data_IF_795911710743
#
_entry.id   IF_795911710743
#
_cell.length_a   1.000
_cell.length_b   1.000
_cell.length_c   1.000
_cell.angle_alpha   90.00
_cell.angle_beta   90.00
_cell.angle_gamma   90.00
#
_symmetry.space_group_name_H-M   'P 1'
#
loop_
_entity.id
_entity.type
_entity.pdbx_description
1 polymer ?
#
# COMPACT_ATOMS: atom_id res chain seq x y z
N UNK A 1 1.33 49.35 7.70
CA UNK A 1 1.84 48.96 6.25
C UNK A 1 1.87 47.48 6.47
N UNK A 2 0.76 46.83 5.51
CA UNK A 2 0.39 45.99 5.62
C UNK A 2 0.85 44.38 4.63
N UNK A 3 1.80 43.80 5.17
CA UNK A 3 2.61 43.00 4.21
C UNK A 3 1.04 41.98 3.82
N UNK A 4 0.88 42.06 2.51
CA UNK A 4 -0.13 41.37 2.17
C UNK A 4 0.26 39.69 2.25
N UNK A 5 -1.09 39.31 2.99
CA UNK A 5 -1.37 38.00 3.52
C UNK A 5 -0.48 36.77 2.41
N UNK A 6 -0.70 37.36 1.16
CA UNK A 6 -0.43 36.83 0.11
C UNK A 6 1.37 36.39 -0.59
N UNK A 7 1.82 37.17 -0.47
CA UNK A 7 3.62 37.11 -0.02
C UNK A 7 4.26 36.20 0.33
N UNK A 8 3.79 36.32 2.16
CA UNK A 8 3.46 35.05 3.08
C UNK A 8 3.92 33.78 2.85
N UNK A 9 2.72 33.74 1.98
CA UNK A 9 2.14 32.15 1.39
C UNK A 9 3.03 31.32 0.41
N UNK A 10 3.47 32.27 -0.78
CA UNK A 10 4.41 31.74 -1.84
C UNK A 10 5.75 31.55 -1.31
N UNK A 11 5.96 32.69 -0.39
CA UNK A 11 7.38 32.15 0.57
C UNK A 11 7.43 30.86 1.14
N UNK A 12 6.13 30.78 2.45
CA UNK A 12 6.36 29.80 3.04
C UNK A 12 6.05 27.99 1.94
N UNK A 13 5.19 27.85 1.39
CA UNK A 13 5.03 27.26 0.33
C UNK A 13 6.51 27.05 -0.38
N UNK A 14 7.23 28.06 -1.27
CA UNK A 14 9.03 27.85 -1.72
C UNK A 14 9.90 27.21 -0.51
N UNK A 15 9.76 27.48 0.65
CA UNK A 15 10.44 27.15 2.07
C UNK A 15 10.23 25.92 2.14
N UNK A 16 8.61 25.19 2.25
CA UNK A 16 8.33 23.91 2.26
C UNK A 16 9.58 23.14 1.13
N UNK A 17 8.68 23.53 0.41
CA UNK A 17 9.07 22.91 -1.06
C UNK A 17 10.90 22.65 -1.13
N UNK A 18 11.78 23.67 -1.07
CA UNK A 18 13.14 23.52 -0.59
C UNK A 18 13.81 22.51 0.28
N UNK A 19 12.59 22.52 1.67
CA UNK A 19 13.44 21.47 2.85
C UNK A 19 12.99 20.11 2.26
N UNK A 20 11.74 20.05 1.73
CA UNK A 20 11.56 18.32 0.90
C UNK A 20 13.13 18.45 -0.19
N UNK A 21 13.01 19.13 -1.36
CA UNK A 21 14.12 19.11 -2.01
C UNK A 21 15.28 18.93 -1.41
N UNK A 22 15.89 19.71 -0.07
CA UNK A 22 17.30 19.22 0.82
C UNK A 22 17.11 18.14 1.43
N UNK A 23 15.89 17.15 1.56
CA UNK A 23 16.01 16.57 2.59
C UNK A 23 15.13 16.35 4.27
N UNK A 24 15.28 17.86 4.75
CA UNK A 24 14.86 17.97 6.01
C UNK A 24 13.44 17.82 6.31
N UNK A 25 12.83 17.02 6.60
CA UNK A 25 11.82 16.55 6.61
C UNK A 25 11.01 16.85 8.00
N UNK A 26 12.29 17.21 8.53
CA UNK A 26 11.99 17.41 10.43
C UNK A 26 11.22 18.67 10.52
N UNK A 27 12.25 19.74 9.84
CA UNK A 27 11.72 20.75 9.88
C UNK A 27 10.42 21.12 9.34
N UNK A 28 10.36 20.85 8.02
CA UNK A 28 9.26 21.04 7.16
C UNK A 28 8.23 20.61 7.86
N UNK A 29 8.11 19.43 8.45
CA UNK A 29 6.79 19.09 9.35
C UNK A 29 6.83 19.58 10.75
N UNK A 30 7.39 20.32 11.09
CA UNK A 30 7.91 21.49 12.77
C UNK A 30 7.01 22.65 11.87
N UNK A 31 7.61 23.02 10.74
CA UNK A 31 6.99 24.54 10.65
C UNK A 31 5.24 24.07 9.73
N UNK A 32 5.42 23.15 9.35
CA UNK A 32 3.80 22.78 9.45
C UNK A 32 2.73 23.09 10.20
N UNK A 33 3.25 22.50 11.34
CA UNK A 33 2.58 22.29 12.34
C UNK A 33 2.64 23.47 13.47
N UNK A 34 3.30 24.38 13.01
CA UNK A 34 3.47 25.63 13.53
C UNK A 34 2.44 26.92 13.26
N UNK A 35 2.66 26.69 11.91
CA UNK A 35 1.57 27.69 11.09
C UNK A 35 0.02 26.93 10.86
N UNK A 36 -0.95 27.68 11.34
CA UNK A 36 -2.11 27.33 11.46
C UNK A 36 -2.85 28.04 10.30
N UNK A 37 -3.35 27.02 9.24
CA UNK A 37 -4.14 27.08 8.15
C UNK A 37 -3.59 27.86 6.79
N UNK A 38 -2.56 27.08 5.81
CA UNK A 38 -2.62 27.90 4.59
C UNK A 38 -0.92 27.02 3.92
N UNK A 39 -1.66 26.01 3.42
CA UNK A 39 -0.35 25.19 3.06
C UNK A 39 -1.33 24.82 1.34
N UNK A 40 -0.32 24.77 0.42
CA UNK A 40 -0.75 24.07 -1.08
C UNK A 40 -0.93 22.63 -1.42
N UNK A 41 -2.40 22.38 -1.19
CA UNK A 41 -2.63 21.05 -1.69
C UNK A 41 -1.30 19.42 -2.44
N UNK A 42 -0.74 20.97 -3.49
CA UNK A 42 0.60 19.86 -3.97
C UNK A 42 1.87 19.97 -2.86
N UNK A 43 1.64 20.55 -1.74
CA UNK A 43 2.97 20.71 -1.17
C UNK A 43 2.63 19.60 0.44
N UNK A 44 1.64 19.46 0.49
CA UNK A 44 0.71 17.98 1.21
C UNK A 44 1.02 16.83 0.42
N UNK A 45 0.82 16.83 -0.73
CA UNK A 45 1.14 15.94 -1.84
C UNK A 45 2.39 15.19 -1.79
N UNK A 46 3.58 16.03 -1.77
CA UNK A 46 4.97 15.92 -2.48
C UNK A 46 5.52 15.40 -0.43
N UNK A 47 5.46 15.92 0.26
CA UNK A 47 5.54 15.84 1.83
C UNK A 47 4.89 13.79 1.97
N UNK A 48 4.08 13.47 1.92
CA UNK A 48 3.44 12.33 2.14
C UNK A 48 3.93 11.36 1.18
N UNK A 49 4.13 11.83 -0.52
CA UNK A 49 5.15 11.06 -0.89
C UNK A 49 6.52 10.63 -0.36
N UNK A 50 7.26 11.52 -0.19
CA UNK A 50 8.82 11.16 0.39
C UNK A 50 8.52 11.12 2.44
N UNK A 51 7.58 11.10 2.54
CA UNK A 51 6.91 10.21 3.92
C UNK A 51 7.29 8.92 3.46
N UNK A 52 6.16 8.19 2.22
CA UNK A 52 6.10 6.87 1.83
C UNK A 52 7.85 6.61 1.90
N UNK A 53 8.23 7.09 0.65
CA UNK A 53 9.82 6.35 0.35
C UNK A 53 10.80 6.43 1.45
N UNK A 54 10.64 7.26 2.31
CA UNK A 54 11.34 7.42 3.67
C UNK A 54 11.06 6.20 4.86
N UNK A 55 10.04 5.98 4.53
CA UNK A 55 9.37 4.73 5.49
C UNK A 55 8.77 5.46 6.77
N UNK A 56 9.10 6.83 6.44
CA UNK A 56 8.42 7.83 7.87
C UNK A 56 7.16 7.71 8.00
N UNK A 57 6.16 6.89 7.93
CA UNK A 57 4.81 6.64 8.63
C UNK A 57 4.11 7.61 9.12
N UNK A 58 4.62 7.76 10.59
CA UNK A 58 3.83 8.43 11.41
C UNK A 58 3.98 9.81 10.99
N UNK A 59 5.16 10.49 10.40
CA UNK A 59 5.55 11.56 10.20
C UNK A 59 4.03 12.00 8.54
N UNK A 60 3.77 10.92 8.02
CA UNK A 60 2.47 11.22 6.87
C UNK A 60 1.21 10.75 7.92
N UNK A 61 1.15 10.30 8.65
CA UNK A 61 -0.10 10.59 9.02
C UNK A 61 -0.83 12.12 9.68
N UNK A 62 1.13 12.12 10.14
CA UNK A 62 0.33 13.53 10.83
C UNK A 62 -0.03 15.00 9.78
N UNK A 63 0.67 14.68 8.55
CA UNK A 63 -0.06 15.42 6.92
C UNK A 63 -1.07 14.95 6.90
N UNK A 64 -1.52 13.96 6.86
CA UNK A 64 -3.03 13.23 6.42
C UNK A 64 -3.66 13.88 7.70
N UNK A 65 -3.77 13.96 8.84
CA UNK A 65 -4.32 14.46 10.10
C UNK A 65 -4.51 16.10 9.22
N UNK A 66 -3.57 16.91 8.88
CA UNK A 66 -3.03 18.07 8.42
C UNK A 66 -4.52 18.65 7.37
N UNK A 67 -4.23 17.52 6.33
CA UNK A 67 -5.32 17.47 5.43
C UNK A 67 -6.55 17.73 5.43
N UNK A 68 -7.13 16.75 6.44
CA UNK A 68 -8.49 16.35 7.03
C UNK A 68 -8.68 17.69 8.06
N UNK A 69 -8.03 18.58 8.79
CA UNK A 69 -8.32 19.57 9.54
C UNK A 69 -8.49 20.92 8.16
N UNK A 70 -7.77 21.04 7.06
CA UNK A 70 -8.00 22.33 6.75
C UNK A 70 -9.36 22.00 5.31
N UNK A 71 -9.58 20.82 5.50
CA UNK A 71 -10.73 20.42 4.25
C UNK A 71 -10.50 19.85 2.74
N UNK A 72 -9.17 19.38 2.89
CA UNK A 72 -8.77 19.47 2.13
C UNK A 72 -8.84 17.78 1.58
N UNK A 73 -10.01 17.65 0.45
CA UNK A 73 -10.03 16.17 -0.16
C UNK A 73 -8.65 15.76 -0.85
N UNK A 74 -8.24 14.96 -0.89
CA UNK A 74 -7.13 14.52 -1.92
C UNK A 74 -7.59 13.83 -2.84
N UNK A 75 -6.39 13.90 -4.15
CA UNK A 75 -6.88 13.24 -5.64
C UNK A 75 -6.63 11.85 -5.26
N UNK A 76 -7.51 11.15 -5.81
CA UNK A 76 -7.48 9.70 -6.03
C UNK A 76 -6.11 8.86 -5.87
N UNK A 77 -5.53 9.66 -6.64
CA UNK A 77 -3.94 8.80 -6.80
C UNK A 77 -3.19 8.95 -5.30
N UNK A 78 -3.52 9.75 -4.70
CA UNK A 78 -3.33 10.45 -3.17
C UNK A 78 -3.99 9.81 -2.39
N UNK A 79 -5.06 9.50 -2.18
CA UNK A 79 -5.70 8.65 -1.60
C UNK A 79 -5.39 6.80 -1.76
N UNK A 80 -4.81 6.78 -2.91
CA UNK A 80 -4.17 5.33 -2.92
C UNK A 80 -2.64 5.56 -2.42
N UNK A 81 -1.78 6.45 -2.47
CA UNK A 81 -0.36 6.50 -1.47
C UNK A 81 -1.12 6.54 0.40
N UNK A 82 -2.19 7.33 0.28
CA UNK A 82 -2.63 7.44 2.07
C UNK A 82 -2.85 5.87 2.13
N UNK A 83 -3.31 5.02 1.27
CA UNK A 83 -4.17 3.41 1.48
C UNK A 83 -2.71 2.93 2.23
N UNK A 84 -1.26 2.94 1.08
CA UNK A 84 -0.52 2.18 1.05
C UNK A 84 0.34 2.31 2.52
N UNK A 85 0.15 3.79 2.74
CA UNK A 85 0.62 4.64 4.67
C UNK A 85 0.14 4.11 5.23
N UNK A 86 -1.30 4.00 5.27
CA UNK A 86 -1.78 3.32 6.35
C UNK A 86 -1.97 2.21 6.93
N UNK A 87 -1.62 1.09 5.34
CA UNK A 87 -1.67 -0.25 5.49
C UNK A 87 -0.10 -0.64 5.79
N UNK A 88 1.06 0.22 5.72
CA UNK A 88 2.40 -0.49 5.93
C UNK A 88 2.48 0.53 7.54
N UNK A 89 2.03 1.43 8.07
CA UNK A 89 1.67 1.98 9.25
C UNK A 89 1.02 1.21 10.64
N UNK A 90 0.03 -0.20 9.90
CA UNK A 90 -0.65 -1.39 10.67
C UNK A 90 -1.67 -0.61 11.22
N UNK A 91 -2.35 0.48 10.74
CA UNK A 91 -4.07 0.79 10.92
C UNK A 91 -4.66 0.47 10.39
N UNK A 92 -5.51 -1.02 10.55
CA UNK A 92 -6.51 -1.16 9.48
C UNK A 92 -7.30 -0.76 9.41
N UNK A 93 -7.94 0.02 10.78
CA UNK A 93 -9.13 0.91 10.93
C UNK A 93 -9.00 1.76 9.50
N UNK A 94 -8.20 3.01 9.75
CA UNK A 94 -8.67 3.63 8.79
C UNK A 94 -7.87 3.15 7.04
N UNK A 95 -7.21 2.03 6.95
CA UNK A 95 -7.47 1.42 5.71
C UNK A 95 -8.41 1.36 5.28
N UNK A 96 -9.43 0.72 5.90
CA UNK A 96 -10.72 0.08 5.06
C UNK A 96 -11.67 1.62 4.50
N UNK A 97 -10.95 1.98 5.70
CA UNK A 97 -12.41 3.49 5.48
C UNK A 97 -11.72 4.28 4.00
N UNK A 98 -10.62 4.33 4.42
CA UNK A 98 -9.71 4.80 2.49
C UNK A 98 -9.99 3.86 1.39
N UNK A 99 -10.29 2.94 1.41
CA UNK A 99 -10.32 2.11 0.48
C UNK A 99 -11.56 2.29 0.17
N UNK A 100 -13.04 2.26 1.08
CA UNK A 100 -14.49 1.73 0.80
C UNK A 100 -14.71 3.70 0.16
N UNK A 101 -13.68 4.55 0.66
CA UNK A 101 -13.82 5.94 0.09
C UNK A 101 -13.62 6.10 -1.24
N UNK A 102 -12.33 5.57 -1.84
CA UNK A 102 -12.12 5.19 -3.18
C UNK A 102 -13.12 5.36 -4.71
N UNK A 103 -13.41 6.16 -5.28
CA UNK A 103 -14.50 6.50 -6.26
C UNK A 103 -14.19 5.01 -7.21
N UNK A 104 -12.85 4.88 -7.40
CA UNK A 104 -12.28 3.84 -8.67
C UNK A 104 -11.17 2.93 -7.59
N UNK A 105 -11.81 1.74 -7.05
CA UNK A 105 -10.58 0.88 -6.70
C UNK A 105 -9.82 0.21 -7.74
N UNK A 106 -7.99 1.00 -8.19
CA UNK A 106 -6.88 -0.04 -8.22
C UNK A 106 -6.74 -1.02 -8.11
N UNK A 107 -5.72 -1.60 -9.41
CA UNK A 107 -5.31 -2.74 -8.83
C UNK A 107 -4.19 -2.74 -7.65
N UNK A 108 -3.30 -2.03 -7.53
CA UNK A 108 -2.86 -1.26 -6.61
C UNK A 108 -3.31 -1.08 -5.34
N UNK A 109 -4.60 -0.46 -5.32
CA UNK A 109 -5.18 -0.34 -4.01
C UNK A 109 -5.84 -1.49 -3.61
N UNK A 110 -6.28 -2.74 -4.56
CA UNK A 110 -6.55 -3.62 -4.25
C UNK A 110 -5.36 -4.79 -3.43
N UNK A 111 -4.19 -4.74 -4.04
CA UNK A 111 -2.75 -5.28 -3.62
C UNK A 111 -2.46 -4.77 -2.23
N UNK A 112 -2.71 -3.42 -1.84
CA UNK A 112 -2.26 -2.89 -0.26
C UNK A 112 -3.32 -3.51 -0.01
N UNK A 113 -4.52 -3.19 0.24
CA UNK A 113 -5.36 -4.01 0.83
C UNK A 113 -5.70 -5.67 1.69
N UNK A 114 -4.59 -6.25 0.43
CA UNK A 114 -4.71 -7.60 0.55
C UNK A 114 -3.48 -7.74 1.66
N UNK A 115 -2.51 -6.80 1.16
CA UNK A 115 -1.56 -7.03 1.88
C UNK A 115 -1.63 -6.33 3.45
N UNK A 116 -3.02 -5.59 4.16
CA UNK A 116 -2.83 -5.03 5.13
C UNK A 116 -3.60 -6.07 6.09
N UNK A 117 -4.72 -6.60 5.68
CA UNK A 117 -6.12 -7.77 5.99
C UNK A 117 -5.33 -8.99 6.04
N UNK A 118 -4.26 -9.59 5.65
CA UNK A 118 -4.18 -10.59 5.27
C UNK A 118 -5.51 -11.90 6.07
N UNK A 119 -5.44 -11.69 7.33
CA UNK A 119 -6.87 -12.45 7.82
C UNK A 119 -8.53 -12.55 7.17
N UNK A 120 -8.41 -11.24 6.34
CA UNK A 120 -10.05 -11.26 5.25
C UNK A 120 -9.07 -11.10 3.54
N UNK A 121 -8.32 -11.50 3.92
CA UNK A 121 -7.55 -11.88 2.08
C UNK A 121 -8.58 -12.17 1.09
N UNK A 122 -8.94 -13.40 1.40
CA UNK A 122 -10.09 -14.54 0.94
C UNK A 122 -11.32 -13.49 0.45
N UNK A 123 -11.56 -12.58 1.63
CA UNK A 123 -12.87 -12.28 1.77
C UNK A 123 -12.51 -10.65 0.65
N UNK A 124 -11.49 -10.04 0.66
CA UNK A 124 -11.18 -9.09 0.08
C UNK A 124 -11.17 -9.63 -1.91
N UNK A 125 -10.54 -10.85 -1.91
CA UNK A 125 -10.74 -10.94 -3.22
C UNK A 125 -12.19 -11.98 -4.13
N UNK A 126 -12.70 -11.82 -3.06
CA UNK A 126 -14.05 -11.98 -3.40
C UNK A 126 -15.13 -11.34 -3.74
N UNK A 127 -14.84 -10.22 -3.08
CA UNK A 127 -15.13 -8.84 -3.61
C UNK A 127 -14.68 -8.11 -4.71
N UNK A 128 -13.84 -8.43 -5.05
CA UNK A 128 -12.69 -7.99 -6.24
C UNK A 128 -14.04 -8.66 -7.63
N UNK A 129 -14.51 -7.52 -8.32
CA UNK A 129 -14.78 -8.16 -9.81
C UNK A 129 -14.20 -8.13 -10.93
N UNK A 130 -12.73 -7.79 -10.30
CA UNK A 130 -11.76 -7.80 -11.36
C UNK A 130 -10.38 -8.37 -10.97
N UNK A 131 -10.77 -9.81 -10.55
CA UNK A 131 -9.79 -10.75 -9.79
C UNK A 131 -8.54 -11.01 -11.01
N UNK A 132 -7.40 -10.69 -10.84
CA UNK A 132 -6.11 -11.23 -11.76
C UNK A 132 -5.07 -11.64 -10.98
N UNK A 133 -4.43 -12.23 -11.89
CA UNK A 133 -2.88 -13.25 -11.41
C UNK A 133 -2.66 -12.36 -10.36
N UNK A 134 -2.04 -11.04 -10.75
CA UNK A 134 -1.71 -10.19 -9.15
C UNK A 134 -2.11 -9.66 -8.13
N UNK A 135 -3.49 -10.66 -7.98
CA UNK A 135 -4.02 -10.01 -6.46
C UNK A 135 -3.94 -11.69 -6.00
N UNK A 136 -4.19 -12.60 -6.79
CA UNK A 136 -3.70 -13.89 -6.19
C UNK A 136 -2.18 -14.10 -6.05
N UNK A 137 -1.26 -13.71 -6.75
CA UNK A 137 -0.13 -13.49 -6.09
C UNK A 137 -0.04 -12.75 -5.32
N UNK A 138 -0.08 -11.71 -4.47
CA UNK A 138 0.12 -10.37 -3.69
C UNK A 138 -0.65 -11.39 -2.93
N UNK A 139 -1.93 -12.31 -2.44
CA UNK A 139 -2.53 -12.85 -1.62
C UNK A 139 -1.58 -14.13 -1.12
N UNK A 140 -1.08 -15.11 -1.79
CA UNK A 140 -0.16 -16.36 -1.79
C UNK A 140 1.27 -15.57 -0.76
N UNK A 141 1.84 -14.93 -1.76
CA UNK A 141 2.75 -14.38 -1.10
C UNK A 141 2.74 -13.47 0.27
N UNK A 142 2.06 -12.84 0.40
CA UNK A 142 1.43 -12.33 1.86
C UNK A 142 1.25 -12.97 2.62
N UNK A 143 0.39 -14.21 2.36
CA UNK A 143 0.62 -15.59 3.36
C UNK A 143 1.73 -16.11 3.77
N UNK A 144 2.94 -16.52 2.68
CA UNK A 144 3.56 -17.19 3.10
C UNK A 144 5.03 -15.90 3.59
N UNK A 145 4.96 -14.88 3.63
CA UNK A 145 5.78 -14.68 4.51
C UNK A 145 5.49 -14.05 5.90
N UNK A 146 3.93 -14.84 6.13
CA UNK A 146 3.84 -14.67 7.54
C UNK A 146 3.51 -16.14 7.55
N UNK A 147 4.34 -17.03 7.16
CA UNK A 147 4.34 -18.59 7.91
C UNK A 147 2.69 -19.55 7.66
N UNK A 148 1.82 -18.71 6.92
CA UNK A 148 0.79 -19.14 7.20
C UNK A 148 0.39 -19.88 5.78
N UNK A 149 0.98 -21.41 5.91
CA UNK A 149 1.32 -22.43 4.59
C UNK A 149 0.24 -23.07 4.55
N UNK A 150 -0.66 -23.53 5.05
CA UNK A 150 -2.07 -23.80 4.69
C UNK A 150 -2.94 -23.00 4.01
N UNK A 151 -2.94 -21.17 4.21
CA UNK A 151 -3.69 -20.43 3.54
C UNK A 151 -2.82 -20.16 2.11
N UNK A 152 -1.84 -20.14 2.33
CA UNK A 152 -1.06 -20.22 0.76
C UNK A 152 -1.15 -21.42 -0.40
N UNK A 153 -1.35 -22.78 0.32
CA UNK A 153 -1.90 -24.01 -0.61
C UNK A 153 -2.96 -23.62 -0.90
N UNK A 154 -4.12 -23.53 0.35
CA UNK A 154 -5.34 -23.55 -0.44
C UNK A 154 -5.79 -22.13 -1.50
N UNK A 155 -5.23 -20.74 -0.89
CA UNK A 155 -4.99 -19.88 -2.18
C UNK A 155 -4.53 -20.44 -3.69
N UNK A 156 -3.38 -21.24 -3.20
CA UNK A 156 -2.86 -21.73 -4.68
C UNK A 156 -3.82 -22.51 -5.79
N UNK A 157 -4.54 -23.83 -4.88
CA UNK A 157 -5.68 -24.23 -5.46
C UNK A 157 -6.72 -23.54 -6.07
N UNK A 158 -7.04 -22.96 -5.43
CA UNK A 158 -8.15 -21.74 -5.93
C UNK A 158 -8.15 -21.46 -6.96
N UNK A 159 -6.84 -20.50 -7.08
CA UNK A 159 -6.16 -19.91 -7.97
C UNK A 159 -6.35 -20.30 -9.28
N UNK A 160 -5.81 -21.89 -8.90
CA UNK A 160 -6.06 -22.60 -10.36
C UNK A 160 -7.30 -23.25 -10.60
N UNK A 161 -8.31 -23.66 -9.55
CA UNK A 161 -9.74 -23.60 -9.78
C UNK A 161 -10.14 -23.15 -10.70
N UNK A 162 -10.24 -21.53 -10.45
CA UNK A 162 -11.00 -20.31 -10.86
C UNK A 162 -9.91 -19.94 -12.23
N UNK A 163 -9.49 -21.12 -12.85
CA UNK A 163 -8.64 -20.92 -14.18
C UNK A 163 -7.62 -19.66 -14.12
N UNK A 164 -6.88 -18.83 -13.19
CA UNK A 164 -5.99 -18.45 -13.31
C UNK A 164 -4.83 -19.52 -13.45
N UNK A 165 -3.19 -18.60 -13.96
CA UNK A 165 -2.47 -19.65 -14.26
C UNK A 165 -1.45 -18.64 -13.18
N UNK A 166 -1.04 -19.23 -12.42
CA UNK A 166 0.28 -19.27 -11.30
C UNK A 166 1.83 -18.63 -12.51
N UNK A 167 2.06 -18.08 -12.21
CA UNK A 167 3.62 -16.98 -12.27
C UNK A 167 4.52 -17.47 -11.14
N UNK A 168 5.81 -17.37 -11.81
CA UNK A 168 7.32 -17.62 -11.08
C UNK A 168 7.12 -17.14 -9.69
N UNK A 169 6.97 -16.33 -9.52
CA UNK A 169 6.53 -15.47 -8.01
C UNK A 169 5.77 -16.59 -7.22
N UNK A 170 4.43 -16.55 -7.60
CA UNK A 170 3.27 -17.84 -6.84
C UNK A 170 3.72 -19.02 -6.92
N UNK A 171 4.75 -19.65 -7.63
CA UNK A 171 5.43 -20.97 -7.47
C UNK A 171 6.22 -20.59 -6.01
N UNK A 172 7.13 -20.07 -6.19
CA UNK A 172 8.13 -19.68 -5.37
C UNK A 172 7.82 -19.56 -3.84
N UNK A 173 6.68 -18.63 -3.69
CA UNK A 173 6.02 -18.60 -2.55
C UNK A 173 5.25 -19.93 -2.05
N UNK A 174 5.05 -20.61 -2.84
CA UNK A 174 4.29 -21.95 -2.46
C UNK A 174 5.60 -23.25 -2.40
N UNK A 175 6.34 -22.76 -2.63
CA UNK A 175 7.72 -23.91 -2.65
C UNK A 175 8.29 -23.28 -1.03
N UNK A 176 8.26 -21.93 -1.21
CA UNK A 176 8.70 -21.23 0.23
C UNK A 176 8.15 -22.29 1.25
N UNK A 177 6.38 -21.87 1.35
CA UNK A 177 5.67 -22.50 2.15
C UNK A 177 5.79 -24.16 2.39
N UNK A 178 6.13 -25.08 1.43
CA UNK A 178 6.18 -26.05 1.84
C UNK A 178 7.41 -26.47 2.37
N UNK A 179 8.73 -26.21 2.01
CA UNK A 179 9.79 -26.19 2.86
C UNK A 179 9.42 -25.45 4.19
N UNK A 180 9.04 -24.56 4.54
CA UNK A 180 8.74 -24.67 6.10
C UNK A 180 7.65 -25.69 7.01
N UNK A 181 6.83 -26.00 6.08
CA UNK A 181 5.65 -26.76 6.67
C UNK A 181 6.11 -28.08 6.49
N UNK A 182 7.29 -28.90 6.16
CA UNK A 182 7.85 -29.79 5.44
C UNK A 182 7.03 -30.58 4.95
N UNK A 183 6.58 -30.52 3.73
CA UNK A 183 6.02 -31.02 2.85
C UNK A 183 6.44 -30.82 1.67
N UNK A 184 7.33 -31.85 1.90
CA UNK A 184 8.10 -32.15 0.45
C UNK A 184 7.32 -32.70 -0.71
N UNK A 185 6.69 -33.94 -0.41
CA UNK A 185 6.16 -34.39 -1.53
C UNK A 185 5.45 -33.41 -2.60
N UNK A 186 4.60 -32.64 -1.86
CA UNK A 186 3.83 -31.58 -2.32
C UNK A 186 5.20 -30.75 -3.28
N UNK A 187 6.28 -29.84 -2.15
CA UNK A 187 7.14 -29.41 -2.66
C UNK A 187 7.71 -29.88 -4.01
N UNK A 188 7.80 -31.28 -4.15
CA UNK A 188 8.63 -31.90 -5.55
C UNK A 188 7.68 -32.13 -6.78
N UNK A 189 6.42 -32.26 -6.41
CA UNK A 189 5.49 -31.99 -7.16
C UNK A 189 4.99 -30.79 -8.27
N UNK A 190 5.09 -29.62 -7.35
CA UNK A 190 4.54 -28.23 -7.44
C UNK A 190 6.16 -28.27 -8.24
N UNK A 191 7.10 -28.21 -7.90
CA UNK A 191 8.29 -28.08 -8.93
C UNK A 191 8.06 -28.81 -10.26
N UNK A 192 8.18 -29.93 -10.02
CA UNK A 192 7.64 -30.37 -11.17
C UNK A 192 6.85 -29.79 -12.14
N UNK A 193 5.56 -29.66 -11.63
CA UNK A 193 4.68 -28.90 -12.50
C UNK A 193 4.60 -27.68 -12.90
N UNK A 194 5.44 -26.64 -12.34
CA UNK A 194 6.06 -25.45 -12.62
C UNK A 194 6.92 -25.56 -13.89
N UNK A 195 7.66 -26.70 -14.05
CA UNK A 195 8.42 -27.03 -15.19
C UNK A 195 7.38 -27.19 -16.46
N UNK A 196 6.80 -28.26 -16.18
CA UNK A 196 6.21 -29.36 -16.87
C UNK A 196 4.63 -28.65 -17.58
N UNK A 197 4.29 -28.10 -16.68
CA UNK A 197 2.76 -27.82 -17.04
C UNK A 197 2.81 -25.86 -17.42
N UNK A 198 3.80 -25.00 -16.75
CA UNK A 198 3.25 -24.04 -17.24
C UNK A 198 4.51 -23.59 -17.18
N UNK A 199 5.67 -24.10 -17.55
CA UNK A 199 6.82 -23.44 -18.54
C UNK A 199 7.76 -22.64 -17.80
N UNK A 200 7.92 -22.82 -17.09
CA UNK A 200 8.90 -21.60 -15.88
C UNK A 200 10.03 -22.15 -15.62
#
# INVERSE_FOLDING_TARGET
MQVEPYKSYLQLDKTLKGLCISRRLREAVGLLCATVVQVEPRTCDLLLQECIFRKEYKKGRRIHALMVVVGYDPSEYLKTKLLILYVKSGDLGTTHVLFDNLLEKSLVSWNAMILGSLSDGHRVIDKSLNRNVVMWTALISGYGQHGKVVEVLESFHRMKTVGFKPNYVTFLSVLSACSHGGLLDEGWAYFSSMTKDYGI
#
